data_IF_948612361727
#
_entry.id   IF_948612361727
#
_cell.length_a   1.000
_cell.length_b   1.000
_cell.length_c   1.000
_cell.angle_alpha   90.00
_cell.angle_beta   90.00
_cell.angle_gamma   90.00
#
_symmetry.space_group_name_H-M   'P 1'
#
loop_
_entity.id
_entity.type
_entity.pdbx_description
1 polymer ?
#
# COMPACT_ATOMS: atom_id res chain seq x y z
N UNK A 1 52.90 40.42 12.39
CA UNK A 1 52.93 40.20 11.18
C UNK A 1 53.20 38.95 10.23
N UNK A 2 52.30 38.22 9.74
CA UNK A 2 52.73 36.81 8.84
C UNK A 2 54.33 36.23 8.78
N UNK A 3 54.12 34.81 8.88
CA UNK A 3 55.06 34.24 8.35
C UNK A 3 54.30 32.71 7.83
N UNK A 4 53.94 31.93 6.69
CA UNK A 4 53.20 31.23 6.62
C UNK A 4 54.59 30.33 5.95
N UNK A 5 55.11 28.99 6.48
CA UNK A 5 55.73 27.79 5.86
C UNK A 5 55.48 26.46 6.31
N UNK A 6 55.44 25.49 5.08
CA UNK A 6 54.58 24.49 5.17
C UNK A 6 54.81 23.11 5.77
N UNK A 7 54.04 22.43 5.46
CA UNK A 7 54.16 21.02 6.63
C UNK A 7 55.46 19.89 5.81
N UNK A 8 56.72 19.22 6.33
CA UNK A 8 57.46 18.87 6.33
C UNK A 8 56.61 16.95 6.07
N UNK A 9 57.20 16.09 5.39
CA UNK A 9 57.56 14.90 4.92
C UNK A 9 56.46 14.17 6.26
N UNK A 10 55.82 12.89 5.89
CA UNK A 10 55.54 11.70 6.79
C UNK A 10 55.65 10.86 5.84
N UNK A 11 56.25 9.47 5.94
CA UNK A 11 56.32 8.76 4.54
C UNK A 11 54.97 7.74 4.69
N UNK A 12 54.41 7.60 3.67
CA UNK A 12 53.19 6.58 3.18
C UNK A 12 53.79 5.06 3.64
N UNK A 13 52.39 4.68 4.57
CA UNK A 13 52.24 3.58 4.77
C UNK A 13 51.64 2.80 4.02
N UNK A 14 51.64 1.84 3.55
CA UNK A 14 50.85 0.65 2.50
C UNK A 14 49.96 0.15 3.23
N UNK A 15 48.65 0.08 2.40
CA UNK A 15 47.60 -0.71 3.47
C UNK A 15 47.32 -1.75 3.74
N UNK A 16 47.27 -2.55 4.58
CA UNK A 16 47.67 -4.04 5.04
C UNK A 16 46.72 -4.70 4.25
N UNK A 17 47.83 -6.25 3.25
CA UNK A 17 47.22 -7.28 1.86
C UNK A 17 45.70 -7.77 2.78
N UNK A 18 45.31 -8.29 1.50
CA UNK A 18 44.47 -9.13 1.69
C UNK A 18 44.48 -10.17 2.25
N UNK A 19 43.29 -10.29 3.33
CA UNK A 19 43.31 -11.57 3.94
C UNK A 19 42.87 -12.76 2.94
N UNK A 20 43.57 -14.26 3.29
CA UNK A 20 43.12 -14.80 2.64
C UNK A 20 42.32 -16.18 2.91
N UNK A 21 41.07 -16.30 2.25
CA UNK A 21 39.95 -16.97 2.39
C UNK A 21 40.19 -18.76 2.83
N UNK A 22 40.48 -18.56 4.05
CA UNK A 22 40.56 -20.31 4.13
C UNK A 22 40.74 -20.34 5.75
N UNK A 23 39.52 -19.68 6.68
CA UNK A 23 39.15 -20.55 7.76
C UNK A 23 37.28 -20.79 7.41
N UNK A 24 37.34 -22.35 7.92
CA UNK A 24 35.82 -22.46 8.05
C UNK A 24 35.07 -21.54 9.24
N UNK A 25 33.88 -21.03 9.16
CA UNK A 25 33.30 -20.95 10.05
C UNK A 25 32.58 -22.12 10.68
N UNK A 26 32.71 -22.28 12.11
CA UNK A 26 31.83 -23.62 12.43
C UNK A 26 31.11 -22.92 12.81
N UNK A 27 29.57 -23.26 12.00
CA UNK A 27 28.31 -23.24 12.57
C UNK A 27 28.00 -23.67 13.62
N UNK A 28 28.01 -23.60 15.19
CA UNK A 28 27.25 -24.42 16.12
C UNK A 28 25.99 -24.85 15.86
N UNK A 29 25.86 -26.07 16.61
CA UNK A 29 24.28 -26.55 16.39
C UNK A 29 23.78 -25.99 17.33
N UNK A 30 22.72 -25.35 16.60
CA UNK A 30 21.16 -24.45 17.49
C UNK A 30 20.23 -25.24 16.71
N UNK A 31 20.06 -26.50 15.89
CA UNK A 31 18.90 -26.81 14.72
C UNK A 31 17.69 -27.54 15.90
N UNK A 32 18.06 -28.06 17.20
CA UNK A 32 16.47 -28.19 18.12
C UNK A 32 16.22 -28.30 18.95
N UNK A 33 15.55 -26.86 19.19
CA UNK A 33 14.24 -26.73 19.91
C UNK A 33 13.32 -25.66 18.97
N UNK A 34 12.80 -25.92 17.83
CA UNK A 34 12.03 -25.66 17.47
C UNK A 34 10.31 -26.53 17.47
N UNK A 35 9.37 -25.36 18.71
CA UNK A 35 7.97 -26.48 18.74
C UNK A 35 7.39 -26.58 17.58
N UNK A 36 6.48 -28.37 17.78
CA UNK A 36 6.12 -28.22 16.88
C UNK A 36 5.31 -27.41 15.94
N UNK A 37 4.78 -27.00 14.88
CA UNK A 37 3.84 -26.03 14.59
C UNK A 37 2.36 -26.55 15.08
N UNK A 38 1.54 -25.17 15.38
CA UNK A 38 0.38 -25.86 15.94
C UNK A 38 -0.52 -26.39 15.14
N UNK A 39 -1.24 -27.51 15.42
CA UNK A 39 -2.40 -28.13 14.39
C UNK A 39 -3.48 -27.09 14.57
N UNK A 40 -3.52 -26.09 13.33
CA UNK A 40 -4.50 -25.04 12.98
C UNK A 40 -5.61 -26.29 12.20
N UNK A 41 -6.91 -26.17 13.22
CA UNK A 41 -8.13 -26.51 12.43
C UNK A 41 -8.45 -25.98 11.47
N UNK A 42 -8.41 -26.28 10.14
CA UNK A 42 -9.10 -25.47 9.22
C UNK A 42 -10.77 -25.93 8.88
N UNK A 43 -11.32 -24.64 8.46
CA UNK A 43 -12.66 -24.35 8.37
C UNK A 43 -12.81 -24.85 7.18
N UNK A 44 -14.55 -25.74 7.25
CA UNK A 44 -15.11 -26.15 5.63
C UNK A 44 -14.97 -25.26 4.76
N UNK A 45 -14.93 -25.62 3.87
CA UNK A 45 -14.85 -24.53 2.03
C UNK A 45 -13.55 -24.76 1.65
N UNK A 46 -12.26 -24.63 2.43
CA UNK A 46 -11.06 -24.44 1.45
C UNK A 46 -10.82 -25.36 0.21
N UNK A 47 -11.17 -25.44 -0.55
CA UNK A 47 -11.21 -26.56 -1.74
C UNK A 47 -9.28 -26.24 -1.33
N UNK A 48 -8.90 -27.91 -1.61
CA UNK A 48 -7.43 -28.31 -1.66
C UNK A 48 -6.97 -27.92 -2.79
N UNK A 49 -6.69 -26.54 -3.71
CA UNK A 49 -5.98 -26.72 -4.80
C UNK A 49 -4.47 -27.14 -4.52
N UNK A 50 -4.55 -28.34 -5.20
CA UNK A 50 -3.66 -29.58 -4.85
C UNK A 50 -1.72 -28.85 -5.09
N UNK A 51 -0.99 -29.04 -4.22
CA UNK A 51 0.48 -27.97 -4.42
C UNK A 51 0.65 -28.86 -5.20
N UNK A 52 1.28 -28.57 -6.37
CA UNK A 52 2.41 -29.57 -7.68
C UNK A 52 3.22 -29.00 -7.43
N UNK A 53 3.86 -30.64 -7.53
CA UNK A 53 5.47 -30.72 -6.40
C UNK A 53 6.03 -30.48 -7.74
N UNK A 54 6.90 -29.84 -8.01
CA UNK A 54 8.32 -29.64 -9.08
C UNK A 54 9.58 -29.70 -8.50
N UNK A 55 10.66 -30.22 -8.94
CA UNK A 55 12.07 -30.19 -8.92
C UNK A 55 12.85 -28.73 -8.26
N UNK A 56 13.16 -28.77 -7.20
CA UNK A 56 13.86 -27.42 -6.46
C UNK A 56 14.91 -27.33 -7.37
N UNK A 57 15.22 -26.30 -8.17
CA UNK A 57 16.73 -25.77 -8.71
C UNK A 57 17.90 -25.39 -7.51
N UNK A 58 19.16 -25.58 -7.79
CA UNK A 58 19.69 -24.35 -6.61
C UNK A 58 19.70 -23.01 -6.51
N UNK A 59 19.26 -22.41 -7.58
CA UNK A 59 18.96 -21.25 -7.83
C UNK A 59 17.23 -20.90 -7.63
N UNK A 60 16.47 -22.06 -7.55
CA UNK A 60 15.05 -21.86 -7.30
C UNK A 60 14.39 -21.26 -8.55
N UNK A 61 13.11 -22.43 -8.59
CA UNK A 61 12.09 -22.28 -9.90
C UNK A 61 12.21 -21.08 -10.56
N UNK A 62 12.32 -21.06 -11.77
CA UNK A 62 11.97 -19.81 -12.70
C UNK A 62 10.06 -19.47 -12.36
N UNK A 63 9.72 -20.05 -12.62
CA UNK A 63 8.10 -20.46 -12.81
C UNK A 63 7.28 -20.32 -11.18
N UNK A 64 8.28 -20.67 -10.44
CA UNK A 64 7.74 -20.14 -9.02
C UNK A 64 8.07 -18.34 -8.43
N UNK A 65 9.52 -18.72 -8.79
CA UNK A 65 9.88 -16.92 -8.94
C UNK A 65 9.22 -16.12 -9.76
N UNK A 66 8.55 -16.03 -10.87
CA UNK A 66 7.62 -15.66 -12.03
C UNK A 66 6.07 -15.36 -11.07
N UNK A 67 6.26 -16.80 -10.39
CA UNK A 67 4.26 -16.57 -9.64
C UNK A 67 4.23 -15.78 -8.06
N UNK A 68 5.54 -15.79 -7.72
CA UNK A 68 5.68 -15.12 -6.35
C UNK A 68 5.48 -13.79 -6.03
N UNK A 69 4.00 -13.40 -6.15
CA UNK A 69 4.33 -11.88 -5.34
C UNK A 69 5.00 -11.43 -4.50
N UNK A 70 5.95 -10.52 -4.42
CA UNK A 70 6.82 -9.95 -3.49
C UNK A 70 5.95 -8.57 -2.62
N UNK A 71 5.16 -8.73 -1.84
CA UNK A 71 5.36 -7.47 -1.36
C UNK A 71 6.03 -6.35 -0.47
N UNK A 72 7.33 -7.01 -0.35
CA UNK A 72 8.31 -6.11 0.36
C UNK A 72 8.97 -5.37 -0.43
N UNK A 73 8.76 -5.47 -2.48
CA UNK A 73 9.57 -4.76 -3.24
C UNK A 73 8.54 -4.05 -3.77
N UNK A 74 7.36 -3.94 -3.29
CA UNK A 74 6.20 -3.18 -3.41
C UNK A 74 5.70 -2.09 -2.23
N UNK A 75 6.70 -2.19 -1.44
CA UNK A 75 6.57 -1.13 0.08
C UNK A 75 7.55 -0.01 -0.71
N UNK A 76 8.41 -0.36 -1.52
CA UNK A 76 9.51 1.10 -1.49
C UNK A 76 10.40 0.64 -2.71
N UNK A 77 10.67 1.78 -4.07
CA UNK A 77 11.24 1.63 -4.73
C UNK A 77 13.09 1.50 -4.58
N UNK A 78 13.15 2.34 -3.45
CA UNK A 78 14.36 1.85 -2.73
C UNK A 78 15.29 0.48 -2.43
N UNK A 79 15.87 0.07 -3.54
CA UNK A 79 16.47 -1.45 -3.43
C UNK A 79 17.02 -1.40 -1.83
N UNK A 80 17.48 -0.69 -1.72
CA UNK A 80 18.33 -0.76 0.00
C UNK A 80 17.50 -1.49 1.18
N UNK A 81 16.29 -0.86 1.19
CA UNK A 81 15.37 -1.23 1.88
C UNK A 81 14.55 -2.15 1.79
N UNK A 82 15.01 -3.15 0.66
CA UNK A 82 14.05 -4.61 0.39
C UNK A 82 14.87 -5.21 1.62
N UNK A 83 16.08 -5.60 1.69
CA UNK A 83 16.79 -6.03 3.19
C UNK A 83 15.57 -5.87 4.59
N UNK A 84 15.70 -4.70 4.68
CA UNK A 84 14.55 -4.59 6.13
C UNK A 84 13.36 -4.92 6.17
N UNK A 85 12.81 -4.78 4.67
CA UNK A 85 11.54 -4.99 5.01
C UNK A 85 11.08 -6.32 4.58
N UNK A 86 11.94 -7.08 3.87
CA UNK A 86 11.88 -8.64 3.82
C UNK A 86 12.36 -9.54 5.29
N UNK A 87 13.42 -9.05 5.74
CA UNK A 87 13.58 -9.74 6.78
C UNK A 87 13.80 -9.25 8.04
N UNK A 88 14.27 -7.62 8.57
CA UNK A 88 14.19 -7.02 9.42
C UNK A 88 13.04 -7.28 9.93
N UNK A 89 11.64 -6.20 9.19
CA UNK A 89 10.14 -6.01 9.67
C UNK A 89 9.64 -7.85 10.05
N UNK A 90 9.64 -8.93 9.17
CA UNK A 90 9.42 -9.48 9.32
C UNK A 90 9.80 -10.41 10.85
N UNK A 91 11.59 -10.64 10.89
CA UNK A 91 12.11 -10.70 12.68
C UNK A 91 11.56 -9.82 13.55
N UNK A 92 10.95 -8.47 13.26
CA UNK A 92 10.26 -7.16 14.46
C UNK A 92 8.44 -8.10 14.80
N UNK A 93 8.06 -8.54 13.81
CA UNK A 93 6.30 -8.96 13.37
C UNK A 93 6.64 -10.74 14.28
N UNK A 94 7.90 -11.38 14.42
CA UNK A 94 8.13 -12.30 14.81
C UNK A 94 8.11 -12.30 16.30
N UNK A 95 8.83 -11.06 16.95
CA UNK A 95 8.76 -10.78 18.41
C UNK A 95 7.80 -9.66 18.81
N UNK A 96 6.70 -9.46 17.88
CA UNK A 96 5.16 -7.94 18.05
C UNK A 96 4.16 -8.54 17.44
N UNK A 97 3.75 -8.90 18.43
CA UNK A 97 2.33 -9.78 17.60
C UNK A 97 1.05 -8.25 16.70
N UNK A 98 1.35 -7.07 16.63
CA UNK A 98 0.96 -6.15 15.89
C UNK A 98 1.49 -5.84 14.90
N UNK A 99 2.85 -5.84 15.07
CA UNK A 99 3.71 -6.06 13.96
C UNK A 99 3.55 -6.90 12.66
N UNK A 100 2.89 -8.26 13.19
CA UNK A 100 2.75 -9.29 12.41
C UNK A 100 1.42 -9.36 11.67
N UNK A 101 0.54 -9.04 12.95
CA UNK A 101 -0.61 -8.40 12.07
C UNK A 101 -0.96 -7.55 11.03
N UNK A 102 0.31 -5.99 10.84
CA UNK A 102 0.18 -4.70 10.24
C UNK A 102 0.83 -5.90 9.09
N UNK A 103 1.82 -6.79 8.63
CA UNK A 103 2.49 -7.19 7.50
C UNK A 103 1.84 -8.20 7.00
N UNK A 104 0.97 -9.21 7.58
CA UNK A 104 -0.13 -9.66 7.18
C UNK A 104 -1.18 -8.80 6.37
N UNK A 105 -1.38 -7.96 7.25
CA UNK A 105 -2.90 -7.03 6.27
C UNK A 105 -2.60 -6.31 5.39
N UNK A 106 -0.81 -6.06 4.70
CA UNK A 106 -0.49 -5.40 3.95
C UNK A 106 -0.11 -6.52 2.66
N UNK A 107 0.15 -7.80 3.25
CA UNK A 107 0.13 -9.11 1.97
C UNK A 107 -1.64 -9.38 1.91
N UNK A 108 -2.46 -9.49 2.82
CA UNK A 108 -4.14 -9.10 2.45
C UNK A 108 -4.32 -8.40 1.25
N UNK A 109 -3.98 -7.07 1.41
CA UNK A 109 -4.38 -6.22 0.45
C UNK A 109 -3.87 -6.46 -0.87
N UNK A 110 -2.69 -6.56 -0.85
CA UNK A 110 -1.67 -6.74 -1.96
C UNK A 110 -2.26 -8.45 -3.10
N UNK A 111 -2.91 -9.11 -2.14
CA UNK A 111 -2.77 -10.86 -2.66
C UNK A 111 -4.88 -10.17 -3.25
N UNK A 112 -5.40 -9.09 -2.57
CA UNK A 112 -6.36 -8.65 -3.00
C UNK A 112 -6.38 -7.48 -4.40
N UNK A 113 -5.04 -7.25 -4.65
CA UNK A 113 -5.15 -6.18 -5.90
C UNK A 113 -4.79 -7.40 -7.00
N UNK A 114 -4.10 -8.85 -6.54
CA UNK A 114 -3.27 -9.65 -7.65
C UNK A 114 -4.74 -10.50 -8.08
N UNK A 115 -5.37 -10.95 -7.02
CA UNK A 115 -6.34 -11.85 -6.92
C UNK A 115 -7.74 -11.20 -7.15
N UNK A 116 -8.68 -10.73 -7.92
CA UNK A 116 -9.98 -9.85 -8.23
C UNK A 116 -10.80 -11.37 -7.72
N UNK A 117 -10.90 -12.36 -7.95
CA UNK A 117 -11.68 -13.40 -7.49
C UNK A 117 -11.96 -13.19 -6.32
N UNK A 118 -11.33 -13.16 -5.70
CA UNK A 118 -11.04 -13.01 -4.01
C UNK A 118 -10.82 -11.56 -3.36
N UNK A 119 -11.24 -10.83 -3.95
CA UNK A 119 -10.47 -9.29 -3.54
C UNK A 119 -11.14 -8.69 -2.24
N UNK A 120 -12.65 -9.18 -1.76
CA UNK A 120 -13.58 -8.81 -0.88
C UNK A 120 -12.88 -9.50 0.38
N UNK A 121 -12.88 -10.95 0.12
CA UNK A 121 -12.39 -11.81 1.08
C UNK A 121 -11.08 -10.66 1.54
N UNK A 122 -9.88 -10.84 0.92
CA UNK A 122 -8.64 -10.51 1.10
C UNK A 122 -9.15 -9.23 1.90
N UNK A 123 -9.47 -7.70 1.43
CA UNK A 123 -9.92 -6.89 1.85
C UNK A 123 -10.39 -6.81 3.04
N UNK A 124 -11.33 -7.99 3.35
CA UNK A 124 -11.74 -7.85 5.06
C UNK A 124 -11.05 -8.59 5.84
N UNK A 125 -10.31 -9.18 5.20
CA UNK A 125 -9.32 -9.82 6.10
C UNK A 125 -8.06 -9.06 6.32
N UNK A 126 -7.26 -8.27 5.44
CA UNK A 126 -7.07 -6.96 5.61
C UNK A 126 -7.27 -5.74 6.78
N UNK A 127 -8.48 -5.61 6.65
CA UNK A 127 -9.19 -4.53 7.32
C UNK A 127 -9.18 -5.07 8.79
N UNK A 128 -9.71 -6.21 9.24
CA UNK A 128 -9.58 -7.11 10.19
C UNK A 128 -7.86 -7.05 10.87
N UNK A 129 -7.32 -7.43 10.35
CA UNK A 129 -5.89 -7.85 10.73
C UNK A 129 -5.19 -6.63 11.00
N UNK A 130 -5.68 -5.05 10.54
CA UNK A 130 -5.29 -3.49 10.72
C UNK A 130 -5.60 -3.22 11.74
N UNK A 131 -7.24 -3.35 12.03
CA UNK A 131 -7.44 -3.08 13.45
C UNK A 131 -7.43 -3.43 14.70
N UNK A 132 -6.99 -4.98 14.49
CA UNK A 132 -6.84 -5.74 15.81
C UNK A 132 -5.25 -5.30 16.09
N UNK A 133 -4.15 -4.81 15.21
CA UNK A 133 -2.61 -4.63 14.81
C UNK A 133 -3.06 -3.06 15.53
N UNK A 134 -4.10 -2.12 15.25
CA UNK A 134 -3.94 -0.85 15.98
C UNK A 134 -4.47 -0.73 17.06
N UNK A 135 -5.76 -1.91 17.55
CA UNK A 135 -5.86 -1.95 19.36
C UNK A 135 -4.85 -2.17 19.78
N UNK A 136 -4.14 -3.07 19.34
CA UNK A 136 -2.33 -3.83 20.03
C UNK A 136 -1.68 -2.36 19.83
N UNK A 137 -1.41 -1.56 19.31
CA UNK A 137 -0.30 -0.61 19.31
C UNK A 137 -0.70 0.46 20.04
N UNK A 138 -2.11 0.95 19.90
CA UNK A 138 -2.72 1.85 20.99
C UNK A 138 -2.76 1.08 22.61
N UNK A 139 -2.81 -0.06 23.05
CA UNK A 139 -2.62 -0.12 24.40
C UNK A 139 -1.27 -0.07 24.96
N UNK A 140 -0.35 0.08 23.95
CA UNK A 140 1.46 -0.11 23.70
C UNK A 140 1.29 1.57 24.23
N UNK A 141 0.67 2.03 23.53
CA UNK A 141 0.82 4.06 23.40
C UNK A 141 0.53 4.13 24.62
N UNK A 142 -0.41 3.98 25.33
CA UNK A 142 -2.07 4.02 26.86
C UNK A 142 -1.27 3.30 28.08
N UNK A 143 0.06 2.22 27.81
CA UNK A 143 0.01 1.67 28.58
C UNK A 143 0.80 2.62 29.67
N UNK A 144 1.41 4.18 29.58
CA UNK A 144 1.77 4.87 30.98
C UNK A 144 3.48 4.65 31.26
N UNK A 145 3.74 3.77 30.76
CA UNK A 145 5.38 3.73 30.83
C UNK A 145 6.15 4.38 29.62
N UNK A 146 7.71 4.51 29.90
CA UNK A 146 8.44 5.67 29.07
C UNK A 146 8.71 4.93 27.98
N UNK A 147 7.99 5.13 26.96
CA UNK A 147 8.15 4.10 25.41
C UNK A 147 10.05 4.42 25.13
N UNK A 148 11.01 3.38 25.07
CA UNK A 148 12.03 3.19 24.85
C UNK A 148 12.07 3.19 23.43
N UNK A 149 13.45 3.34 22.90
CA UNK A 149 13.53 3.63 21.36
C UNK A 149 13.18 2.59 20.66
N UNK A 150 13.29 1.05 21.10
CA UNK A 150 13.35 0.40 20.54
C UNK A 150 11.38 -0.05 20.50
N UNK A 151 10.39 0.69 21.10
CA UNK A 151 9.51 0.37 21.09
C UNK A 151 9.01 1.88 20.36
N UNK A 152 9.80 2.64 20.04
CA UNK A 152 9.63 3.88 19.41
C UNK A 152 9.54 3.47 17.53
N UNK A 153 10.54 3.03 17.62
CA UNK A 153 10.94 2.56 16.13
C UNK A 153 10.13 1.63 15.95
N UNK A 154 9.42 0.01 16.70
CA UNK A 154 8.32 -0.44 15.76
C UNK A 154 7.58 0.22 15.76
N UNK A 155 6.86 0.76 16.83
CA UNK A 155 5.99 2.06 16.66
C UNK A 155 5.77 3.16 15.12
N UNK A 156 6.92 3.23 15.03
CA UNK A 156 7.30 3.97 13.62
C UNK A 156 6.86 3.16 12.47
N UNK A 157 7.87 2.05 11.83
CA UNK A 157 7.70 0.83 11.46
C UNK A 157 5.93 0.32 11.24
N UNK A 158 5.23 0.43 12.50
CA UNK A 158 3.76 0.03 12.34
C UNK A 158 2.74 1.24 11.56
N UNK A 159 3.49 2.43 12.28
CA UNK A 159 2.79 3.62 11.41
C UNK A 159 3.19 3.96 9.87
N UNK A 160 4.15 3.21 9.17
CA UNK A 160 4.26 3.05 7.85
C UNK A 160 3.70 2.10 7.35
N UNK A 161 3.52 1.03 8.14
CA UNK A 161 2.28 -0.41 7.40
C UNK A 161 0.78 0.06 7.68
N UNK A 162 0.74 0.69 8.40
CA UNK A 162 -0.86 1.23 8.76
C UNK A 162 -0.80 2.10 7.25
N UNK A 163 -0.36 3.01 6.83
CA UNK A 163 -0.46 4.35 6.09
C UNK A 163 -1.14 3.47 4.71
N UNK A 164 -0.54 2.23 4.30
CA UNK A 164 -1.64 1.68 3.52
C UNK A 164 -2.70 1.37 3.91
N UNK A 165 -3.37 1.63 4.67
CA UNK A 165 -4.87 0.92 5.09
C UNK A 165 -5.41 2.04 5.81
N UNK A 166 -4.98 3.45 5.69
CA UNK A 166 -5.20 4.58 5.77
C UNK A 166 -5.85 5.21 4.88
N UNK A 167 -7.42 5.55 5.12
CA UNK A 167 -8.40 5.56 3.79
C UNK A 167 -8.37 7.13 3.08
N UNK A 168 -7.28 7.14 2.24
CA UNK A 168 -7.61 8.38 1.40
C UNK A 168 -8.86 9.22 1.20
N UNK A 169 -9.54 8.32 1.03
CA UNK A 169 -11.06 8.70 0.79
C UNK A 169 -12.39 8.66 2.05
N UNK A 170 -11.58 8.54 3.41
CA UNK A 170 -12.13 8.22 4.57
C UNK A 170 -13.45 9.28 4.59
N UNK A 171 -12.53 10.90 4.36
CA UNK A 171 -13.78 12.04 4.67
C UNK A 171 -14.42 12.55 3.48
N UNK A 172 -14.61 11.96 2.42
CA UNK A 172 -15.47 11.65 1.52
C UNK A 172 -16.58 10.55 1.74
N UNK A 173 -15.70 9.28 2.49
CA UNK A 173 -16.84 8.43 2.50
C UNK A 173 -18.21 8.17 3.53
N UNK A 174 -17.60 8.96 4.83
CA UNK A 174 -18.13 9.63 5.88
C UNK A 174 -19.03 10.55 5.31
N UNK A 175 -18.77 11.60 4.45
CA UNK A 175 -19.94 12.63 4.26
C UNK A 175 -21.18 11.64 3.60
N UNK A 176 -20.40 11.08 2.26
CA UNK A 176 -21.25 9.88 1.70
C UNK A 176 -22.55 9.18 2.20
N UNK A 177 -22.19 8.71 3.01
CA UNK A 177 -22.59 7.70 4.45
C UNK A 177 -23.48 8.25 5.06
N UNK A 178 -23.19 9.39 5.17
CA UNK A 178 -24.12 10.39 6.12
C UNK A 178 -25.48 10.58 4.98
N UNK A 179 -25.05 10.99 3.95
CA UNK A 179 -25.68 11.72 3.30
C UNK A 179 -26.92 10.65 2.55
N UNK A 180 -26.55 9.07 1.74
CA UNK A 180 -26.72 8.29 1.66
C UNK A 180 -27.27 7.58 2.51
N UNK A 181 -28.27 8.04 3.91
CA UNK A 181 -28.20 7.01 4.99
C UNK A 181 -29.80 6.33 4.69
N UNK A 182 -30.70 7.23 4.04
CA UNK A 182 -31.94 6.59 3.80
C UNK A 182 -31.87 5.71 2.54
N UNK A 183 -31.13 5.57 1.60
CA UNK A 183 -30.90 4.78 0.47
C UNK A 183 -29.88 3.51 1.01
N UNK A 184 -29.86 1.90 1.07
CA UNK A 184 -29.09 1.27 1.40
C UNK A 184 -28.51 0.58 0.20
N UNK A 185 -29.43 0.61 -1.05
CA UNK A 185 -28.44 0.05 -2.30
C UNK A 185 -27.72 0.90 -2.85
N UNK A 186 -28.45 2.44 -2.85
CA UNK A 186 -27.08 3.24 -3.30
C UNK A 186 -25.60 3.61 -2.33
N UNK A 187 -25.98 3.20 -0.97
CA UNK A 187 -24.92 3.26 0.04
C UNK A 187 -23.59 2.03 -0.56
N UNK A 188 -24.61 1.19 -0.93
CA UNK A 188 -23.51 -0.21 -1.06
C UNK A 188 -23.04 -0.05 -2.58
N UNK A 189 -23.33 0.71 -3.74
CA UNK A 189 -22.75 1.24 -5.38
C UNK A 189 -21.64 2.20 -4.54
N UNK A 190 -21.96 2.95 -3.80
CA UNK A 190 -20.86 4.23 -3.71
C UNK A 190 -20.01 3.39 -2.96
N UNK A 191 -20.09 2.99 -1.51
CA UNK A 191 -19.00 2.30 -0.62
C UNK A 191 -18.06 1.58 -2.08
N UNK A 192 -19.20 0.43 -2.69
CA UNK A 192 -17.72 0.04 -3.56
C UNK A 192 -17.10 0.74 -4.83
N UNK A 193 -17.54 1.76 -5.58
CA UNK A 193 -16.73 2.43 -6.33
C UNK A 193 -16.16 3.42 -5.38
N UNK A 194 -16.09 3.76 -3.86
CA UNK A 194 -14.70 4.32 -3.18
C UNK A 194 -13.82 3.36 -3.11
N UNK A 195 -14.51 2.21 -2.42
CA UNK A 195 -13.19 1.23 -2.38
C UNK A 195 -12.21 0.60 -3.34
N UNK A 196 -13.24 0.73 -4.59
CA UNK A 196 -12.07 0.75 -6.22
C UNK A 196 -11.60 1.62 -6.29
N UNK A 197 -11.95 3.19 -6.27
CA UNK A 197 -11.08 4.15 -6.38
C UNK A 197 -9.18 4.33 -5.47
N UNK A 198 -10.29 4.17 -3.91
CA UNK A 198 -8.97 3.68 -2.93
C UNK A 198 -8.00 3.00 -3.13
N UNK A 199 -8.36 1.67 -3.43
CA UNK A 199 -7.23 0.65 -4.08
C UNK A 199 -5.96 1.53 -5.21
N UNK A 200 -6.91 1.75 -6.11
CA UNK A 200 -6.31 2.18 -7.17
C UNK A 200 -4.97 3.25 -7.09
N UNK A 201 -6.12 4.48 -6.09
CA UNK A 201 -4.80 5.74 -5.24
C UNK A 201 -3.88 5.16 -4.47
N UNK A 202 -4.01 4.43 -3.92
CA UNK A 202 -2.87 3.40 -2.67
C UNK A 202 -2.08 2.62 -3.64
N UNK A 203 -2.57 2.05 -4.52
CA UNK A 203 -1.58 1.25 -5.22
C UNK A 203 -0.48 2.40 -6.14
N UNK A 204 -0.76 3.33 -6.84
CA UNK A 204 -0.76 4.53 -7.02
C UNK A 204 0.39 5.60 -6.38
N UNK A 205 0.59 5.13 -4.97
CA UNK A 205 1.15 5.98 -3.70
C UNK A 205 2.26 4.76 -3.59
N UNK A 206 2.25 3.49 -3.50
CA UNK A 206 2.74 2.92 -3.17
C UNK A 206 3.90 2.64 -4.11
N UNK A 207 4.12 2.78 -5.17
CA UNK A 207 5.07 2.53 -6.35
C UNK A 207 5.01 3.79 -7.14
N UNK A 208 5.42 5.24 -7.14
CA UNK A 208 5.27 6.19 -7.84
C UNK A 208 6.09 6.13 -8.93
N UNK A 209 7.12 5.08 -9.07
CA UNK A 209 7.61 4.99 -10.33
C UNK A 209 7.73 3.63 -11.30
N UNK A 210 6.59 2.75 -10.57
CA UNK A 210 5.73 1.98 -11.40
C UNK A 210 5.48 2.42 -12.74
N UNK A 211 5.38 1.46 -13.79
CA UNK A 211 4.87 2.14 -15.18
C UNK A 211 3.58 1.85 -15.07
N UNK A 212 2.38 3.02 -14.56
CA UNK A 212 1.38 3.49 -14.22
C UNK A 212 0.12 3.29 -15.57
N UNK A 213 0.00 2.18 -16.15
CA UNK A 213 -0.57 1.65 -16.76
C UNK A 213 -2.15 2.35 -16.68
N UNK A 214 -2.42 2.98 -18.37
CA UNK A 214 -3.70 3.69 -18.42
C UNK A 214 -5.22 1.98 -17.90
N UNK A 215 -4.74 1.26 -18.11
CA UNK A 215 -5.64 0.20 -17.76
C UNK A 215 -5.95 0.13 -16.06
N UNK A 216 -5.48 0.82 -15.22
CA UNK A 216 -5.78 0.87 -13.88
C UNK A 216 -7.08 2.01 -14.11
N UNK A 217 -7.14 3.02 -14.73
CA UNK A 217 -8.33 3.36 -15.00
C UNK A 217 -9.15 3.06 -15.11
N UNK A 218 -8.81 2.56 -16.20
CA UNK A 218 -9.94 1.37 -17.38
C UNK A 218 -10.63 0.02 -16.58
N UNK A 219 -10.01 -0.37 -15.73
CA UNK A 219 -10.01 -1.31 -14.41
C UNK A 219 -10.95 -0.61 -14.02
N UNK A 220 -10.67 0.33 -12.96
CA UNK A 220 -11.70 1.69 -12.38
C UNK A 220 -12.97 1.24 -13.19
N UNK A 221 -13.12 2.49 -13.93
CA UNK A 221 -14.88 2.45 -14.91
C UNK A 221 -15.49 1.62 -15.30
N UNK A 222 -14.26 0.33 -15.83
CA UNK A 222 -15.11 -1.22 -15.81
C UNK A 222 -15.89 -1.98 -14.73
N UNK A 223 -14.97 -2.06 -13.27
CA UNK A 223 -15.77 -2.25 -12.29
C UNK A 223 -17.28 -2.12 -11.37
N UNK A 224 -16.85 -0.51 -11.61
CA UNK A 224 -18.09 0.47 -11.01
C UNK A 224 -18.95 0.30 -12.46
N UNK A 225 -19.05 0.13 -13.25
CA UNK A 225 -19.96 0.64 -14.86
C UNK A 225 -21.11 0.35 -14.66
N UNK A 226 -21.63 -0.96 -14.07
CA UNK A 226 -23.10 -1.36 -13.97
C UNK A 226 -24.05 -0.68 -13.57
N UNK A 227 -23.55 -0.54 -12.25
CA UNK A 227 -24.36 0.35 -10.88
C UNK A 227 -24.14 1.65 -11.23
N UNK A 228 -22.59 2.11 -10.93
CA UNK A 228 -22.17 3.28 -10.77
C UNK A 228 -22.55 4.63 -11.74
N UNK A 229 -21.98 4.08 -13.25
CA UNK A 229 -21.93 4.86 -14.42
C UNK A 229 -23.98 5.58 -15.12
N UNK A 230 -25.15 4.30 -14.60
CA UNK A 230 -26.37 4.75 -14.49
C UNK A 230 -27.09 5.96 -13.82
N UNK A 231 -25.99 5.84 -12.41
CA UNK A 231 -26.54 7.17 -11.89
C UNK A 231 -25.52 8.48 -12.16
N UNK A 232 -24.26 8.52 -12.82
CA UNK A 232 -24.09 9.94 -13.57
C UNK A 232 -24.91 9.90 -14.67
N UNK A 233 -25.65 9.19 -15.14
CA UNK A 233 -26.29 9.38 -16.49
C UNK A 233 -27.71 10.24 -16.48
N UNK A 234 -28.59 10.01 -15.10
CA UNK A 234 -29.80 10.28 -14.48
C UNK A 234 -29.94 11.85 -14.69
N UNK A 235 -31.27 12.28 -14.72
CA UNK A 235 -31.79 13.08 -14.83
C UNK A 235 -31.58 14.27 -14.12
N UNK A 236 -32.21 13.44 -12.60
CA UNK A 236 -31.51 13.96 -11.54
C UNK A 236 -30.09 13.39 -11.33
N UNK A 237 -28.90 14.02 -11.31
CA UNK A 237 -28.04 13.27 -11.25
C UNK A 237 -27.73 13.18 -9.73
N UNK A 238 -27.10 13.06 -8.96
CA UNK A 238 -26.67 12.02 -7.46
C UNK A 238 -25.60 13.11 -7.47
N UNK A 239 -25.50 14.30 -6.60
CA UNK A 239 -24.69 15.11 -6.51
C UNK A 239 -23.25 14.12 -5.70
N UNK A 240 -23.55 13.29 -5.05
CA UNK A 240 -22.79 12.43 -4.17
C UNK A 240 -21.75 11.17 -5.37
N UNK A 241 -22.39 10.79 -6.35
CA UNK A 241 -22.10 10.47 -7.75
C UNK A 241 -20.97 11.11 -8.21
N UNK A 242 -21.23 12.40 -8.81
CA UNK A 242 -20.25 13.06 -9.16
C UNK A 242 -19.28 13.82 -8.43
N UNK A 243 -19.33 13.74 -7.08
CA UNK A 243 -18.34 14.28 -6.05
C UNK A 243 -17.55 12.95 -6.06
N UNK A 244 -17.93 11.22 -6.23
CA UNK A 244 -16.68 9.91 -6.50
C UNK A 244 -16.45 10.21 -7.91
N UNK A 245 -16.81 10.19 -8.88
CA UNK A 245 -16.50 10.87 -10.03
C UNK A 245 -15.33 11.62 -10.59
N UNK A 246 -15.14 13.10 -9.57
CA UNK A 246 -14.05 14.02 -9.70
C UNK A 246 -12.90 13.33 -8.90
N UNK A 247 -13.31 12.38 -8.03
CA UNK A 247 -12.12 11.70 -7.40
C UNK A 247 -11.32 11.21 -8.52
N UNK A 248 -11.84 10.27 -9.36
CA UNK A 248 -11.62 8.98 -10.42
C UNK A 248 -10.54 9.68 -10.94
N UNK A 249 -10.98 11.38 -11.56
CA UNK A 249 -9.75 12.52 -11.83
C UNK A 249 -8.39 12.74 -10.93
N UNK A 250 -8.41 12.14 -10.51
CA UNK A 250 -7.35 11.73 -9.37
C UNK A 250 -6.09 10.78 -10.09
N UNK A 251 -6.85 9.74 -10.50
CA UNK A 251 -6.39 8.43 -10.95
C UNK A 251 -5.80 9.18 -12.24
N UNK A 252 -6.62 10.38 -13.34
CA UNK A 252 -6.06 10.57 -14.35
C UNK A 252 -4.82 11.46 -14.72
N UNK A 253 -5.23 12.19 -14.00
CA UNK A 253 -3.69 13.56 -13.37
C UNK A 253 -2.54 12.28 -12.91
N UNK A 254 -2.81 11.47 -12.03
CA UNK A 254 -1.55 10.85 -11.57
C UNK A 254 -0.81 9.68 -12.94
N UNK A 255 -1.32 9.13 -13.50
CA UNK A 255 -0.94 8.39 -14.77
C UNK A 255 0.45 9.21 -15.76
N UNK A 256 0.28 10.61 -15.28
CA UNK A 256 1.55 11.26 -16.02
C UNK A 256 0.60 11.48 -17.14
N UNK A 257 0.74 13.08 -18.08
CA UNK A 257 0.49 13.01 -19.83
C UNK A 257 1.70 11.65 -20.15
N UNK A 258 2.00 10.94 -20.26
CA UNK A 258 2.60 9.81 -21.13
C UNK A 258 2.35 9.69 -22.14
N UNK A 259 0.75 9.46 -21.81
CA UNK A 259 -0.09 8.97 -23.15
C UNK A 259 -0.79 10.72 -23.47
N UNK A 260 -0.45 10.90 -24.67
CA UNK A 260 -0.42 12.01 -25.45
C UNK A 260 -2.32 12.60 -25.53
N UNK A 261 -2.84 11.64 -25.71
CA UNK A 261 -4.11 11.76 -25.58
C UNK A 261 -5.47 11.39 -24.58
N UNK A 262 -4.33 11.05 -23.32
CA UNK A 262 -5.54 11.62 -22.18
C UNK A 262 -4.93 13.01 -21.58
N UNK A 263 -4.01 13.32 -22.45
CA UNK A 263 -3.54 14.98 -21.96
C UNK A 263 -4.57 15.79 -21.40
N UNK A 264 -5.09 16.61 -20.27
CA UNK A 264 -5.81 17.24 -19.85
C UNK A 264 -7.00 16.84 -19.27
N UNK A 265 -7.79 15.39 -19.58
CA UNK A 265 -8.58 14.58 -18.99
C UNK A 265 -9.03 14.64 -17.62
N UNK A 266 -7.94 14.24 -16.75
CA UNK A 266 -8.28 14.55 -15.57
C UNK A 266 -8.55 16.05 -14.93
N UNK A 267 -7.59 17.14 -15.92
CA UNK A 267 -8.41 18.53 -14.97
C UNK A 267 -9.61 18.68 -16.01
N UNK A 268 -10.40 17.91 -17.06
CA UNK A 268 -11.37 18.50 -17.63
C UNK A 268 -12.72 18.04 -16.78
N UNK A 269 -12.01 16.30 -16.13
CA UNK A 269 -13.17 15.66 -15.38
C UNK A 269 -12.97 16.59 -14.07
N UNK A 270 -12.20 16.70 -13.36
CA UNK A 270 -12.50 17.49 -12.13
C UNK A 270 -12.57 18.49 -12.35
N UNK A 271 -13.14 19.59 -13.31
CA UNK A 271 -13.59 21.05 -13.40
C UNK A 271 -14.95 21.06 -13.77
N UNK A 272 -15.35 19.60 -15.06
CA UNK A 272 -16.79 19.56 -14.94
C UNK A 272 -17.48 19.28 -13.80
N UNK A 273 -17.15 18.02 -13.10
CA UNK A 273 -17.52 17.81 -11.80
C UNK A 273 -17.82 18.99 -10.83
N UNK A 274 -16.72 20.11 -10.80
CA UNK A 274 -16.84 21.41 -9.96
C UNK A 274 -17.99 22.09 -10.24
N UNK A 275 -18.51 22.10 -11.82
CA UNK A 275 -19.67 22.92 -12.35
C UNK A 275 -20.64 22.39 -11.78
N UNK A 276 -21.18 21.34 -11.76
CA UNK A 276 -21.90 20.29 -11.62
C UNK A 276 -22.70 20.26 -10.28
N UNK A 277 -21.75 20.30 -9.56
CA UNK A 277 -22.31 20.31 -7.74
C UNK A 277 -22.32 21.42 -7.75
N UNK A 278 -23.29 21.21 -6.65
CA UNK A 278 -23.84 22.53 -5.75
C UNK A 278 -22.99 22.66 -5.00
N UNK A 279 -23.09 24.18 -3.97
CA UNK A 279 -22.15 24.12 -3.52
C UNK A 279 -21.80 24.04 -2.12
N UNK A 280 -22.61 22.62 -1.45
CA UNK A 280 -22.52 21.96 -0.19
C UNK A 280 -21.37 21.01 -0.76
N UNK A 281 -21.67 20.13 -1.81
CA UNK A 281 -20.81 19.07 -2.73
C UNK A 281 -19.14 19.96 -3.03
N UNK A 282 -19.34 20.81 -3.63
CA UNK A 282 -18.18 21.66 -3.82
C UNK A 282 -17.03 21.43 -3.06
N UNK A 283 -16.92 21.28 -1.63
CA UNK A 283 -16.44 21.37 -0.58
C UNK A 283 -15.83 19.46 -0.15
N UNK A 284 -16.65 18.84 -0.98
CA UNK A 284 -16.17 17.70 -0.91
C UNK A 284 -15.18 17.13 -2.10
N UNK A 285 -15.22 18.08 -2.92
CA UNK A 285 -13.79 17.46 -4.28
C UNK A 285 -12.85 18.52 -3.85
N UNK A 286 -12.70 19.64 -2.61
CA UNK A 286 -11.18 19.86 -2.48
C UNK A 286 -10.26 19.85 -2.73
N UNK A 287 -9.92 18.62 -2.16
CA UNK A 287 -8.73 17.61 -2.77
C UNK A 287 -8.36 17.11 -4.18
N UNK A 288 -9.36 17.25 -5.12
CA UNK A 288 -9.05 16.79 -6.37
C UNK A 288 -8.80 18.58 -6.92
N UNK A 289 -9.29 19.42 -6.42
CA UNK A 289 -9.05 20.83 -7.08
C UNK A 289 -7.86 21.23 -6.28
N UNK A 290 -7.34 21.23 -5.08
CA UNK A 290 -6.41 21.25 -5.09
C UNK A 290 -4.76 20.55 -5.92
N UNK A 291 -4.60 19.65 -6.10
CA UNK A 291 -4.12 18.95 -6.65
C UNK A 291 -3.85 18.82 -8.27
N UNK A 292 -5.18 19.96 -8.85
CA UNK A 292 -5.49 19.71 -9.77
C UNK A 292 -4.66 21.67 -10.35
N UNK A 293 -4.49 22.19 -9.07
CA UNK A 293 -4.08 23.55 -8.90
C UNK A 293 -2.56 23.48 -8.68
N UNK A 294 -2.17 22.49 -7.90
CA UNK A 294 -0.79 22.71 -7.86
C UNK A 294 0.54 21.80 -9.27
N UNK A 295 -0.76 21.15 -9.86
CA UNK A 295 0.15 20.84 -11.28
C UNK A 295 0.51 21.70 -12.24
N UNK A 296 -0.48 22.89 -12.48
CA UNK A 296 -0.92 23.72 -13.30
C UNK A 296 0.18 25.10 -12.83
N UNK A 297 0.59 25.15 -11.23
CA UNK A 297 1.34 25.99 -10.64
C UNK A 297 2.61 25.76 -10.87
N UNK A 298 3.46 24.55 -11.06
CA UNK A 298 4.61 23.93 -10.96
C UNK A 298 5.80 24.42 -12.18
#
# INVERSE_FOLDING_TARGET
MSGVVPPSDLPFSAPPGRRDASTPIVHASLENSFPKPLSVHRPPGYATLGRRTHKKSRTGCSTCKARKIKTYATLTADSCLWEFWRDDVVQLGLRQDYIMRAVLAVSALHLAYHRPDRRDFYIEEGILLHQKASRSAMRVMAAGDKIDKDQAATLFVFSMLTMFFAPLLAPLRARIEAAASADPALRRTYAHALDELELALVGARADPGAPRDVLDAMVWLWVVSDEFVPLLRAPTRTQEAVAIFAHFGLLLLRHHESHWWLRGWGDHVIARAAEILDDDHRAWIEWPLREMRTRRGG
#
